data_IF_490621160233
#
_entry.id   IF_490621160233
#
_cell.length_a   1.000
_cell.length_b   1.000
_cell.length_c   1.000
_cell.angle_alpha   90.00
_cell.angle_beta   90.00
_cell.angle_gamma   90.00
#
_symmetry.space_group_name_H-M   'P 1'
#
loop_
_entity.id
_entity.type
_entity.pdbx_description
1 polymer ?
#
# COMPACT_ATOMS: atom_id res chain seq x y z
N UNK A 1 16.44 0.98 -28.14
CA UNK A 1 15.25 1.36 -28.31
C UNK A 1 14.62 1.11 -27.05
N UNK A 2 14.49 1.78 -25.82
CA UNK A 2 13.83 1.69 -24.71
C UNK A 2 12.38 1.36 -25.11
N UNK A 3 12.11 0.36 -24.92
CA UNK A 3 10.46 0.32 -24.69
C UNK A 3 9.60 1.17 -24.33
N UNK A 4 8.66 2.30 -25.08
CA UNK A 4 7.79 3.24 -24.13
C UNK A 4 6.97 2.06 -22.96
N UNK A 5 6.69 1.06 -22.98
CA UNK A 5 5.66 0.20 -22.26
C UNK A 5 6.44 0.09 -21.08
N UNK A 6 8.22 -0.29 -21.68
CA UNK A 6 8.74 -0.87 -20.20
C UNK A 6 9.40 0.93 -19.21
N UNK A 7 9.33 1.76 -19.77
CA UNK A 7 9.54 2.99 -18.96
C UNK A 7 8.47 3.39 -18.41
N UNK A 8 7.18 3.26 -19.11
CA UNK A 8 5.65 3.24 -18.23
C UNK A 8 5.57 2.30 -17.25
N UNK A 9 5.83 1.28 -17.09
CA UNK A 9 5.79 0.10 -16.26
C UNK A 9 7.00 0.30 -15.20
N UNK A 10 8.06 0.95 -15.56
CA UNK A 10 9.04 1.24 -14.03
C UNK A 10 8.21 2.66 -13.73
N UNK A 11 7.97 3.79 -14.19
CA UNK A 11 7.60 4.83 -13.55
C UNK A 11 6.18 4.52 -12.43
N UNK A 12 5.40 3.44 -13.29
CA UNK A 12 4.10 3.19 -12.27
C UNK A 12 4.55 2.42 -10.80
N UNK A 13 5.68 1.68 -11.21
CA UNK A 13 6.35 1.09 -9.80
C UNK A 13 6.85 1.75 -8.93
N UNK A 14 7.94 2.61 -9.43
CA UNK A 14 8.11 3.71 -8.93
C UNK A 14 7.34 4.32 -8.23
N UNK A 15 6.34 5.23 -8.61
CA UNK A 15 5.49 6.07 -8.18
C UNK A 15 4.74 4.79 -6.83
N UNK A 16 4.08 3.29 -7.14
CA UNK A 16 4.01 2.55 -6.06
C UNK A 16 4.89 2.65 -5.09
N UNK A 17 6.01 2.05 -5.24
CA UNK A 17 6.65 1.91 -3.78
C UNK A 17 6.94 3.63 -3.01
N UNK A 18 7.21 4.76 -3.46
CA UNK A 18 7.05 5.82 -3.42
C UNK A 18 5.87 6.18 -2.39
N UNK A 19 4.55 5.94 -3.04
CA UNK A 19 3.06 5.88 -2.29
C UNK A 19 2.98 4.92 -0.79
N UNK A 20 3.55 3.98 -0.87
CA UNK A 20 3.71 3.10 0.23
C UNK A 20 4.66 3.15 1.28
N UNK A 21 5.96 3.73 1.20
CA UNK A 21 6.59 4.21 1.96
C UNK A 21 6.10 5.51 2.80
N UNK A 22 5.61 6.34 1.67
CA UNK A 22 4.41 7.75 2.30
C UNK A 22 3.79 7.22 3.39
N UNK A 23 2.81 5.78 3.00
CA UNK A 23 1.61 5.45 4.07
C UNK A 23 2.26 4.62 5.09
N UNK A 24 3.23 3.73 4.78
CA UNK A 24 4.30 3.12 5.69
C UNK A 24 4.34 4.20 7.22
N UNK A 25 5.10 5.67 6.86
CA UNK A 25 5.86 6.04 7.57
C UNK A 25 4.98 7.16 8.20
N UNK A 26 3.55 7.09 7.51
CA UNK A 26 2.20 8.36 8.69
C UNK A 26 1.69 6.86 9.17
N UNK A 27 1.17 5.25 9.01
CA UNK A 27 0.75 4.73 9.29
C UNK A 27 1.51 3.97 11.36
N UNK A 28 2.26 4.12 10.84
CA UNK A 28 3.53 2.96 11.42
C UNK A 28 3.21 3.48 13.17
N UNK A 29 3.31 4.38 13.60
CA UNK A 29 3.07 4.58 15.39
C UNK A 29 1.52 4.22 16.28
N UNK A 30 0.84 4.83 14.70
CA UNK A 30 -0.26 4.37 15.24
C UNK A 30 -1.02 3.25 15.47
N UNK A 31 -1.07 2.26 14.28
CA UNK A 31 -0.89 0.82 13.44
C UNK A 31 0.26 0.19 15.00
N UNK A 32 0.82 0.33 15.47
CA UNK A 32 1.85 -0.34 16.57
C UNK A 32 1.07 0.22 17.54
N UNK A 33 0.44 1.22 18.08
CA UNK A 33 -0.34 2.00 19.60
C UNK A 33 -1.80 0.26 19.52
N UNK A 34 -2.36 0.13 18.03
CA UNK A 34 -3.21 -0.94 18.19
C UNK A 34 -3.22 -1.84 18.30
N UNK A 35 -1.81 -2.06 17.45
CA UNK A 35 -1.63 -3.97 17.50
C UNK A 35 -2.21 -4.34 15.80
N UNK A 36 -2.33 -3.30 15.24
CA UNK A 36 -2.63 -3.41 13.83
C UNK A 36 -1.22 -3.88 12.83
N UNK A 37 -0.57 -3.31 13.24
CA UNK A 37 1.10 -3.09 12.74
C UNK A 37 1.80 -4.55 11.56
N UNK A 38 2.18 -5.47 12.12
CA UNK A 38 2.56 -6.57 11.36
C UNK A 38 1.45 -6.88 10.16
N UNK A 39 -0.14 -7.00 10.46
CA UNK A 39 -1.14 -7.23 9.18
C UNK A 39 -1.00 -6.13 8.31
N UNK A 40 -0.79 -4.74 8.69
CA UNK A 40 -1.09 -3.79 7.82
C UNK A 40 0.33 -3.68 7.28
N UNK A 41 1.35 -3.79 7.47
CA UNK A 41 2.72 -3.86 6.87
C UNK A 41 2.81 -5.03 5.98
N UNK A 42 2.31 -6.41 6.13
CA UNK A 42 2.05 -7.03 5.38
C UNK A 42 0.75 -7.14 3.86
N UNK A 43 0.18 -6.71 4.17
CA UNK A 43 -0.83 -5.98 2.83
C UNK A 43 -0.38 -5.16 2.57
N UNK A 44 0.66 -3.97 2.74
CA UNK A 44 0.93 -2.92 2.31
C UNK A 44 2.25 -3.53 1.35
N UNK A 45 2.86 -5.11 2.26
CA UNK A 45 4.10 -5.79 1.32
C UNK A 45 3.32 -6.46 -0.22
N UNK A 46 2.30 -6.92 -0.02
CA UNK A 46 1.70 -7.31 -1.01
C UNK A 46 0.94 -6.82 -2.32
N UNK A 47 0.79 -4.96 -1.85
CA UNK A 47 0.69 -4.46 -2.65
C UNK A 47 1.87 -4.15 -3.57
N UNK A 48 2.78 -3.92 -2.63
CA UNK A 48 4.24 -3.40 -3.53
C UNK A 48 4.98 -4.64 -4.58
N UNK A 49 4.34 -5.69 -4.34
CA UNK A 49 4.67 -7.17 -5.29
C UNK A 49 4.16 -7.11 -6.87
N UNK A 50 5.11 -7.01 -7.34
CA UNK A 50 5.00 -6.99 -9.43
C UNK A 50 4.09 -7.63 -10.24
N UNK A 51 4.49 -8.93 -9.41
CA UNK A 51 3.57 -9.86 -9.93
C UNK A 51 2.21 -10.00 -9.51
N UNK A 52 1.85 -9.43 -8.60
CA UNK A 52 -0.02 -9.17 -7.64
C UNK A 52 -0.27 -8.58 -9.25
N UNK A 53 -2.07 -9.21 -9.35
CA UNK A 53 -2.82 -8.45 -10.74
C UNK A 53 -3.30 -7.29 -9.74
N UNK A 54 -3.94 -6.63 -10.59
CA UNK A 54 -4.38 -5.10 -10.56
C UNK A 54 -5.73 -5.50 -9.80
N UNK A 55 -6.63 -6.55 -9.87
CA UNK A 55 -7.47 -6.66 -9.32
C UNK A 55 -7.64 -7.69 -8.09
N UNK A 56 -6.24 -7.97 -7.52
CA UNK A 56 -5.98 -8.52 -6.30
C UNK A 56 -5.47 -7.58 -5.14
N UNK A 57 -4.58 -6.58 -5.85
CA UNK A 57 -4.26 -5.05 -5.49
C UNK A 57 -5.29 -4.19 -5.14
N UNK A 58 -6.35 -4.42 -5.95
CA UNK A 58 -8.38 -3.61 -5.33
C UNK A 58 -8.64 -4.23 -4.29
N UNK A 59 -8.64 -5.53 -4.16
CA UNK A 59 -8.99 -5.78 -3.06
C UNK A 59 -8.07 -6.17 -1.46
N UNK A 60 -7.22 -5.74 -1.88
CA UNK A 60 -5.99 -5.11 -0.55
C UNK A 60 -6.42 -3.86 -0.37
N UNK A 61 -6.71 -3.01 -1.03
CA UNK A 61 -7.05 -1.20 -1.13
C UNK A 61 -8.23 -1.47 -0.11
N UNK A 62 -9.57 -1.52 -0.68
CA UNK A 62 -10.58 -2.25 -0.06
C UNK A 62 -10.50 -2.24 1.33
N UNK A 63 -9.94 -3.64 1.34
CA UNK A 63 -9.35 -3.98 2.98
C UNK A 63 -8.72 -3.38 3.63
N UNK A 64 -7.80 -2.42 3.42
CA UNK A 64 -7.28 -1.23 4.26
C UNK A 64 -7.79 -0.13 4.47
N UNK A 65 -9.26 0.39 4.02
CA UNK A 65 -9.67 1.02 4.67
C UNK A 65 -10.87 0.69 5.60
N UNK A 66 -11.19 -0.27 5.19
CA UNK A 66 -11.82 -0.83 6.39
C UNK A 66 -11.78 -1.60 7.50
N UNK A 67 -10.26 -2.42 7.48
CA UNK A 67 -10.28 -3.41 8.61
C UNK A 67 -9.28 -2.35 9.84
N UNK A 68 -8.42 -2.07 9.18
CA UNK A 68 -7.36 -1.14 9.96
C UNK A 68 -8.13 0.51 10.47
N UNK A 69 -8.29 0.43 12.11
CA UNK A 69 -8.32 1.38 12.93
C UNK A 69 -7.66 2.90 12.69
N UNK A 70 -6.42 2.49 12.68
CA UNK A 70 -5.19 3.12 12.14
C UNK A 70 -5.71 4.24 11.00
N UNK A 71 -6.35 4.04 10.09
CA UNK A 71 -7.03 4.40 9.05
C UNK A 71 -7.89 4.78 8.68
N UNK A 72 -8.71 4.94 9.54
CA UNK A 72 -10.14 5.09 9.62
C UNK A 72 -9.97 6.76 10.08
N UNK A 73 -10.53 8.10 9.12
CA UNK A 73 -10.64 9.28 10.01
C UNK A 73 -11.28 9.67 11.21
N UNK A 74 -10.48 9.70 12.02
CA UNK A 74 -10.94 10.60 13.00
C UNK A 74 -12.56 11.04 12.97
N UNK A 75 -13.22 10.32 14.15
CA UNK A 75 -14.85 11.06 13.94
C UNK A 75 -14.36 12.45 14.73
N UNK A 76 -14.46 13.17 14.12
CA UNK A 76 -14.78 14.62 14.05
C UNK A 76 -15.89 15.35 13.92
#
# INVERSE_FOLDING_TARGET
MINEMDEEASCKFGLTLYTLDRLYKAVEVHAKETGEWSSLRDDMFNLAKPNVGVADKLDVLKGLKWNYACLRPSLS
#
